data_IF_523851277978
#
_entry.id   IF_523851277978
#
_cell.length_a   1.000
_cell.length_b   1.000
_cell.length_c   1.000
_cell.angle_alpha   90.00
_cell.angle_beta   90.00
_cell.angle_gamma   90.00
#
_symmetry.space_group_name_H-M   'P 1'
#
loop_
_entity.id
_entity.type
_entity.pdbx_description
1 polymer ?
#
# COMPACT_ATOMS: atom_id res chain seq x y z
N UNK A 1 1.93 -35.95 -13.00
CA UNK A 1 1.10 -35.26 -12.17
C UNK A 1 1.31 -36.19 -10.95
N UNK A 2 1.17 -37.04 -10.43
CA UNK A 2 1.41 -37.62 -9.43
C UNK A 2 2.63 -36.92 -8.02
N UNK A 3 3.26 -36.85 -8.63
CA UNK A 3 4.75 -35.85 -7.45
C UNK A 3 4.59 -34.34 -7.72
N UNK A 4 3.74 -33.26 -8.21
CA UNK A 4 3.73 -31.77 -8.14
C UNK A 4 2.75 -31.69 -7.12
N UNK A 5 3.43 -30.63 -6.07
CA UNK A 5 2.43 -30.01 -4.91
C UNK A 5 1.19 -29.37 -5.49
N UNK A 6 1.28 -29.16 -6.71
CA UNK A 6 -0.37 -28.45 -6.99
C UNK A 6 -1.50 -29.49 -7.38
N UNK A 7 -2.33 -29.24 -6.48
CA UNK A 7 -3.57 -30.32 -6.80
C UNK A 7 -4.03 -29.98 -7.80
N UNK A 8 -4.66 -30.96 -8.55
CA UNK A 8 -5.61 -31.29 -10.11
C UNK A 8 -6.72 -32.09 -10.04
N UNK A 9 -7.51 -31.36 -10.32
CA UNK A 9 -8.74 -32.35 -10.51
C UNK A 9 -9.81 -31.96 -11.92
N UNK A 10 -10.03 -33.36 -12.61
CA UNK A 10 -10.37 -33.06 -14.14
C UNK A 10 -12.00 -33.22 -13.60
N UNK A 11 -13.10 -32.65 -14.20
CA UNK A 11 -14.44 -33.22 -14.07
C UNK A 11 -14.97 -32.73 -15.35
N UNK A 12 -16.44 -33.58 -16.25
CA UNK A 12 -17.17 -33.57 -17.20
C UNK A 12 -18.46 -32.58 -16.85
N UNK A 13 -18.65 -31.86 -17.74
CA UNK A 13 -20.34 -31.17 -18.00
C UNK A 13 -21.51 -32.33 -16.87
N UNK A 14 -21.11 -33.54 -16.32
CA UNK A 14 -21.93 -33.60 -15.64
C UNK A 14 -21.32 -33.86 -13.94
N UNK A 15 -20.08 -33.12 -14.05
CA UNK A 15 -19.48 -32.99 -12.29
C UNK A 15 -18.73 -34.14 -12.27
N UNK A 16 -18.68 -35.21 -13.36
CA UNK A 16 -17.93 -36.28 -12.91
C UNK A 16 -16.60 -36.15 -12.58
N UNK A 17 -15.53 -36.48 -11.96
CA UNK A 17 -14.37 -36.53 -11.82
C UNK A 17 -13.60 -37.85 -12.95
N UNK A 18 -12.80 -37.05 -13.74
CA UNK A 18 -11.79 -37.86 -14.67
C UNK A 18 -10.35 -38.12 -14.23
N UNK A 19 -9.90 -36.95 -13.34
CA UNK A 19 -8.25 -37.15 -12.83
C UNK A 19 -8.33 -36.44 -11.81
N UNK A 20 -8.12 -37.20 -10.63
CA UNK A 20 -7.37 -36.41 -9.29
C UNK A 20 -6.23 -37.20 -9.07
N UNK A 21 -5.19 -36.09 -8.87
CA UNK A 21 -3.59 -36.48 -8.10
C UNK A 21 -3.59 -36.18 -6.76
N UNK A 22 -2.78 -37.04 -5.81
CA UNK A 22 -2.87 -36.73 -4.69
C UNK A 22 -2.61 -35.71 -3.58
N UNK A 23 -1.56 -34.99 -4.26
CA UNK A 23 -1.59 -33.09 -4.05
C UNK A 23 -3.27 -32.56 -3.88
N UNK A 24 -3.89 -32.94 -4.59
CA UNK A 24 -5.01 -32.12 -4.42
C UNK A 24 -6.57 -33.28 -3.25
N UNK A 25 -5.86 -34.63 -3.12
CA UNK A 25 -6.38 -35.08 -1.82
C UNK A 25 -5.86 -34.64 -0.81
N UNK A 26 -5.01 -34.73 -0.49
CA UNK A 26 -4.47 -34.21 0.67
C UNK A 26 -4.22 -32.95 0.76
N UNK A 27 -4.50 -31.62 -0.12
CA UNK A 27 -4.87 -30.03 0.23
C UNK A 27 -6.11 -29.97 0.30
N UNK A 28 -7.23 -30.96 0.15
CA UNK A 28 -8.79 -30.46 0.22
C UNK A 28 -9.05 -31.29 0.91
N UNK A 29 -8.42 -32.76 1.73
CA UNK A 29 -8.70 -33.18 2.34
C UNK A 29 -9.77 -33.98 2.55
N UNK A 30 -10.06 -34.81 0.81
CA UNK A 30 -11.39 -34.95 0.88
C UNK A 30 -10.72 -36.73 0.26
N UNK A 31 -11.17 -37.67 1.22
CA UNK A 31 -10.12 -39.36 0.75
C UNK A 31 -11.04 -39.80 -0.30
N UNK A 32 -12.03 -39.43 -0.61
CA UNK A 32 -12.94 -39.87 -1.77
C UNK A 32 -13.59 -39.03 -1.97
N UNK A 33 -13.23 -38.73 -3.21
CA UNK A 33 -13.81 -37.69 -4.56
C UNK A 33 -14.26 -38.35 -5.79
N UNK A 34 -15.32 -38.73 -5.66
CA UNK A 34 -16.20 -39.14 -6.86
C UNK A 34 -17.18 -38.04 -7.76
N UNK A 35 -17.31 -37.11 -7.54
CA UNK A 35 -17.68 -35.79 -7.90
C UNK A 35 -17.54 -34.20 -7.46
N UNK A 36 -17.78 -33.40 -8.31
CA UNK A 36 -17.40 -32.23 -7.73
C UNK A 36 -17.94 -30.90 -7.19
N UNK A 37 -19.24 -32.00 -7.09
CA UNK A 37 -20.32 -31.37 -5.84
C UNK A 37 -19.67 -31.95 -4.48
N UNK A 38 -18.57 -32.89 -4.09
CA UNK A 38 -17.68 -33.14 -2.96
C UNK A 38 -16.70 -32.16 -2.45
N UNK A 39 -16.81 -31.18 -3.28
CA UNK A 39 -15.80 -30.00 -2.75
C UNK A 39 -17.02 -29.25 -1.96
N UNK A 40 -18.10 -28.97 -1.71
CA UNK A 40 -19.15 -28.38 -0.68
C UNK A 40 -19.18 -29.43 0.54
N UNK A 41 -18.76 -30.46 0.81
CA UNK A 41 -17.97 -30.77 2.55
C UNK A 41 -16.68 -30.12 2.71
N UNK A 42 -16.00 -29.31 1.98
CA UNK A 42 -14.99 -28.55 2.14
C UNK A 42 -15.54 -26.96 2.57
N UNK A 43 -16.34 -26.64 1.55
CA UNK A 43 -16.95 -25.15 1.99
C UNK A 43 -17.70 -25.04 0.93
N UNK A 44 -19.83 -24.82 1.13
CA UNK A 44 -20.59 -24.80 0.12
C UNK A 44 -20.44 -23.35 -0.86
N UNK A 45 -19.46 -21.85 -0.64
CA UNK A 45 -19.42 -21.40 -1.08
C UNK A 45 -18.14 -21.34 -2.41
N UNK A 46 -16.74 -21.88 -2.17
CA UNK A 46 -15.95 -22.52 -2.64
C UNK A 46 -16.76 -23.48 -4.30
N UNK A 47 -17.39 -24.42 -3.90
CA UNK A 47 -18.65 -24.94 -5.21
C UNK A 47 -19.08 -24.14 -6.00
N UNK A 48 -20.01 -22.76 -5.30
CA UNK A 48 -20.52 -22.40 -5.77
C UNK A 48 -19.90 -21.39 -7.21
N UNK A 49 -18.63 -20.55 -6.27
CA UNK A 49 -17.48 -20.09 -6.96
C UNK A 49 -17.06 -20.64 -8.01
N UNK A 50 -16.86 -22.25 -7.57
CA UNK A 50 -16.07 -22.97 -8.78
C UNK A 50 -17.12 -23.21 -10.16
N UNK A 51 -17.89 -23.70 -9.73
CA UNK A 51 -19.04 -23.74 -10.53
C UNK A 51 -19.34 -22.42 -11.82
N UNK A 52 -19.47 -21.51 -11.17
CA UNK A 52 -19.35 -20.06 -11.70
C UNK A 52 -18.14 -19.57 -12.67
N UNK A 53 -16.89 -20.18 -12.31
CA UNK A 53 -16.15 -19.74 -13.08
C UNK A 53 -15.60 -20.43 -14.77
N UNK A 54 -15.33 -19.44 -15.14
CA UNK A 54 -15.22 -19.57 -17.19
C UNK A 54 -13.88 -20.11 -17.30
N UNK A 55 -13.78 -20.52 -18.08
CA UNK A 55 -12.36 -21.15 -18.46
C UNK A 55 -11.08 -20.66 -18.78
N UNK A 56 -10.06 -20.25 -18.30
CA UNK A 56 -8.92 -18.94 -17.79
C UNK A 56 -9.03 -18.53 -16.91
N UNK A 57 -9.84 -18.58 -15.76
CA UNK A 57 -10.23 -17.70 -14.92
C UNK A 57 -9.75 -18.03 -13.52
N UNK A 58 -9.05 -17.12 -12.52
CA UNK A 58 -8.47 -17.29 -11.36
C UNK A 58 -9.49 -16.73 -10.20
N UNK A 59 -9.26 -17.78 -9.41
CA UNK A 59 -10.15 -17.36 -8.17
C UNK A 59 -8.91 -17.56 -7.06
N UNK A 60 -9.31 -16.61 -5.96
CA UNK A 60 -8.17 -16.96 -4.34
C UNK A 60 -9.95 -17.11 -3.59
N UNK A 61 -9.45 -18.06 -2.63
CA UNK A 61 -10.04 -18.50 -1.37
C UNK A 61 -10.04 -18.81 -0.88
N UNK A 62 -10.05 -18.07 0.62
CA UNK A 62 -9.92 -18.58 1.56
C UNK A 62 -10.91 -19.61 2.45
N UNK A 63 -10.09 -21.08 2.22
CA UNK A 63 -11.27 -21.81 3.25
C UNK A 63 -11.43 -21.87 4.94
N UNK A 64 -10.02 -21.75 5.44
CA UNK A 64 -9.71 -21.87 6.74
C UNK A 64 -8.63 -20.60 6.97
N UNK A 65 -8.09 -20.69 8.25
CA UNK A 65 -6.70 -19.81 8.38
C UNK A 65 -5.66 -20.05 7.97
N UNK A 66 -5.45 -21.64 7.48
CA UNK A 66 -4.30 -22.39 7.08
C UNK A 66 -4.49 -23.06 5.98
N UNK A 67 -5.33 -22.87 5.07
CA UNK A 67 -5.76 -23.01 3.75
C UNK A 67 -5.87 -22.18 2.82
N UNK A 68 -5.49 -20.95 2.46
CA UNK A 68 -5.47 -20.40 1.29
C UNK A 68 -5.26 -20.97 -0.21
N UNK A 69 -6.52 -20.85 -1.05
CA UNK A 69 -6.41 -21.90 -2.02
C UNK A 69 -6.55 -20.47 -3.31
N UNK A 70 -4.93 -20.98 -4.65
CA UNK A 70 -5.13 -20.56 -5.29
C UNK A 70 -5.70 -21.65 -6.42
N UNK A 71 -7.29 -21.24 -6.86
CA UNK A 71 -7.66 -22.23 -8.17
C UNK A 71 -7.76 -21.53 -9.40
N UNK A 72 -7.13 -21.75 -10.13
CA UNK A 72 -7.20 -21.71 -11.59
C UNK A 72 -8.06 -22.84 -12.90
N UNK A 73 -8.78 -22.36 -13.68
CA UNK A 73 -10.25 -23.46 -13.85
C UNK A 73 -9.68 -23.51 -16.09
N UNK A 74 -9.26 -24.26 -16.45
CA UNK A 74 -9.17 -24.49 -17.80
C UNK A 74 -9.41 -25.50 -18.45
N UNK A 75 -10.42 -24.87 -20.16
CA UNK A 75 -10.88 -25.95 -20.45
C UNK A 75 -10.21 -26.99 -21.34
N UNK A 76 -10.28 -28.34 -21.33
CA UNK A 76 -9.83 -29.04 -22.07
C UNK A 76 -11.03 -29.73 -23.03
N UNK A 77 -10.33 -30.51 -24.01
CA UNK A 77 -10.79 -31.59 -24.96
C UNK A 77 -10.40 -32.71 -24.67
N UNK A 78 -11.41 -33.83 -23.95
CA UNK A 78 -10.94 -35.08 -24.17
C UNK A 78 -11.52 -36.37 -24.81
N UNK A 79 -11.26 -36.80 -26.09
CA UNK A 79 -12.37 -37.90 -26.11
C UNK A 79 -13.15 -37.47 -26.94
N UNK A 80 -13.34 -35.86 -27.72
CA UNK A 80 -14.44 -35.66 -28.22
C UNK A 80 -15.28 -34.71 -27.44
N UNK A 81 -15.08 -35.18 -25.87
CA UNK A 81 -15.89 -34.66 -24.85
C UNK A 81 -15.59 -33.29 -23.87
N UNK A 82 -16.13 -32.17 -23.52
CA UNK A 82 -15.38 -30.77 -22.97
C UNK A 82 -15.27 -31.58 -21.37
N UNK A 83 -14.21 -31.10 -20.78
CA UNK A 83 -13.85 -31.45 -19.39
C UNK A 83 -12.86 -29.57 -18.97
N UNK A 84 -13.18 -29.72 -17.98
CA UNK A 84 -13.04 -28.21 -17.09
C UNK A 84 -11.65 -29.24 -16.35
N UNK A 85 -10.25 -28.55 -16.30
CA UNK A 85 -9.69 -28.96 -15.41
C UNK A 85 -9.12 -27.84 -14.39
N UNK A 86 -9.19 -28.14 -12.96
CA UNK A 86 -8.90 -27.18 -11.55
C UNK A 86 -7.49 -27.26 -11.38
N UNK A 87 -6.75 -26.60 -10.73
CA UNK A 87 -5.44 -26.41 -10.67
C UNK A 87 -5.37 -25.59 -9.16
N UNK A 88 -5.65 -26.62 -7.93
CA UNK A 88 -5.20 -25.64 -6.62
C UNK A 88 -3.97 -25.59 -6.23
N UNK A 89 -3.72 -24.74 -5.35
CA UNK A 89 -2.37 -24.34 -4.87
C UNK A 89 -2.46 -23.49 -3.44
N UNK A 90 -1.96 -24.20 -2.46
CA UNK A 90 -2.30 -23.85 -1.09
C UNK A 90 -1.06 -22.83 -1.28
N UNK A 91 -1.23 -21.11 -0.65
CA UNK A 91 -0.36 -19.94 -0.67
C UNK A 91 -0.44 -19.87 0.00
N UNK A 92 -0.59 -20.62 1.63
CA UNK A 92 -0.84 -19.88 2.85
C UNK A 92 0.56 -19.30 3.65
N UNK A 93 1.67 -20.30 2.93
CA UNK A 93 3.25 -20.88 3.66
C UNK A 93 3.77 -19.55 2.58
N UNK A 94 3.44 -19.19 1.30
CA UNK A 94 4.35 -18.00 0.91
C UNK A 94 3.58 -16.49 1.38
N UNK A 95 1.89 -16.58 1.68
CA UNK A 95 1.27 -15.73 2.34
C UNK A 95 2.01 -15.05 3.78
N UNK A 96 2.49 -16.23 4.56
CA UNK A 96 2.48 -16.01 5.99
C UNK A 96 4.72 -15.53 6.09
N UNK A 97 4.75 -16.69 4.79
CA UNK A 97 6.86 -15.75 4.96
C UNK A 97 6.92 -14.31 4.50
N UNK A 98 6.18 -14.35 3.59
CA UNK A 98 6.04 -12.66 2.89
C UNK A 98 5.56 -11.40 4.07
N UNK A 99 4.47 -12.00 4.83
CA UNK A 99 3.86 -11.23 6.47
C UNK A 99 5.13 -11.06 7.17
N UNK A 100 5.81 -12.39 7.36
CA UNK A 100 6.46 -12.18 8.50
C UNK A 100 8.07 -11.58 7.98
N UNK A 101 8.46 -11.52 6.65
CA UNK A 101 9.40 -10.81 6.41
C UNK A 101 9.28 -9.28 6.24
N UNK A 102 8.10 -8.74 5.72
CA UNK A 102 7.45 -7.74 6.28
C UNK A 102 7.20 -6.74 7.68
N UNK A 103 7.17 -7.83 8.45
CA UNK A 103 7.18 -7.40 9.74
C UNK A 103 8.58 -6.87 10.14
N UNK A 104 9.55 -8.07 9.75
CA UNK A 104 10.94 -7.97 10.20
C UNK A 104 11.64 -6.78 9.96
N UNK A 105 11.17 -6.35 8.65
CA UNK A 105 11.46 -5.42 7.96
C UNK A 105 11.17 -4.20 8.54
N UNK A 106 9.42 -4.14 8.76
CA UNK A 106 9.38 -2.76 9.85
C UNK A 106 9.84 -2.79 11.16
N UNK A 107 10.46 -3.85 12.02
CA UNK A 107 10.62 -4.28 13.35
C UNK A 107 12.27 -3.21 12.99
N UNK A 108 13.05 -3.73 11.69
CA UNK A 108 13.83 -3.22 12.12
C UNK A 108 14.18 -1.92 11.19
N UNK A 109 13.59 -1.22 10.44
CA UNK A 109 13.19 0.12 10.25
C UNK A 109 13.01 1.05 11.71
N UNK A 110 12.27 0.90 12.38
CA UNK A 110 11.52 1.00 13.17
C UNK A 110 12.60 1.10 14.64
N UNK A 111 13.29 -0.23 14.92
CA UNK A 111 14.66 -0.12 15.58
C UNK A 111 15.78 1.33 15.46
N UNK A 112 15.98 1.27 13.96
CA UNK A 112 16.83 2.01 13.33
C UNK A 112 16.62 3.01 13.71
N UNK A 113 15.25 4.11 13.41
CA UNK A 113 15.07 5.20 13.45
C UNK A 113 14.76 6.12 14.99
N UNK A 114 14.37 5.00 15.49
CA UNK A 114 14.31 5.15 17.50
C UNK A 114 15.98 5.61 18.01
N UNK A 115 16.90 4.64 17.31
CA UNK A 115 18.25 4.66 17.57
C UNK A 115 19.02 5.70 16.83
N UNK A 116 18.62 6.15 15.70
CA UNK A 116 18.67 7.28 15.31
C UNK A 116 18.45 8.73 15.65
N UNK A 117 17.33 8.53 16.23
CA UNK A 117 16.69 9.57 17.60
C UNK A 117 17.32 9.90 18.28
N UNK A 118 17.76 8.76 19.41
CA UNK A 118 17.88 8.58 21.35
C UNK A 118 19.01 8.80 21.19
N UNK A 119 20.20 8.26 20.45
CA UNK A 119 21.41 8.24 20.95
C UNK A 119 22.02 9.93 20.55
N UNK A 120 21.33 10.55 19.50
CA UNK A 120 22.55 11.67 19.78
C UNK A 120 21.33 12.48 20.82
N UNK A 121 19.95 12.18 20.72
CA UNK A 121 19.54 13.17 22.37
C UNK A 121 20.30 12.73 23.76
N UNK A 122 20.61 11.54 23.87
CA UNK A 122 21.32 11.24 25.25
C UNK A 122 22.98 11.65 24.75
N UNK A 123 24.03 11.74 24.10
CA UNK A 123 24.54 12.44 23.17
C UNK A 123 24.72 14.05 24.27
N UNK A 124 23.98 14.62 23.46
CA UNK A 124 23.63 15.89 23.77
C UNK A 124 23.32 16.38 25.25
N UNK A 125 22.52 15.92 25.68
CA UNK A 125 21.77 15.55 27.35
C UNK A 125 23.50 15.57 28.16
N UNK A 126 24.12 14.70 28.09
CA UNK A 126 25.31 14.55 28.35
C UNK A 126 25.83 15.69 28.00
N UNK A 127 26.36 16.02 26.94
CA UNK A 127 27.23 17.39 26.51
C UNK A 127 26.29 18.47 27.31
N UNK A 128 25.34 18.96 27.51
CA UNK A 128 24.47 20.11 28.00
C UNK A 128 25.35 19.81 29.52
N UNK A 129 25.21 18.73 30.07
CA UNK A 129 25.49 18.74 31.51
C UNK A 129 27.12 18.86 31.64
N UNK A 130 27.90 18.74 31.38
CA UNK A 130 29.33 18.70 31.19
C UNK A 130 29.31 20.88 30.27
N UNK A 131 28.75 20.80 30.03
CA UNK A 131 28.78 22.85 29.45
C UNK A 131 28.76 23.00 30.73
N UNK A 132 27.17 22.58 31.64
CA UNK A 132 26.53 23.65 32.89
C UNK A 132 28.11 23.18 34.27
N UNK A 133 28.63 22.33 33.60
CA UNK A 133 29.69 21.96 35.04
C UNK A 133 30.70 22.39 34.58
N UNK A 134 31.17 22.75 33.47
CA UNK A 134 32.81 23.41 33.42
C UNK A 134 32.44 24.88 33.06
N UNK A 135 31.43 25.68 32.68
CA UNK A 135 31.11 26.79 32.19
C UNK A 135 30.39 27.48 32.72
N UNK A 136 29.72 27.10 34.16
CA UNK A 136 29.05 27.48 35.07
C UNK A 136 29.68 27.99 36.58
N UNK A 137 29.81 29.18 36.88
CA UNK A 137 29.84 29.83 37.86
C UNK A 137 28.89 30.51 38.70
N UNK A 138 29.23 29.51 40.15
CA UNK A 138 28.14 30.19 41.20
C UNK A 138 28.90 31.65 41.72
N UNK A 139 27.81 32.66 41.84
CA UNK A 139 27.99 33.82 42.26
C UNK A 139 26.60 34.17 43.24
N UNK A 140 27.07 34.95 44.16
CA UNK A 140 26.24 35.21 45.92
C UNK A 140 24.36 35.44 44.86
N UNK A 141 24.38 35.72 43.57
CA UNK A 141 23.16 36.25 43.50
C UNK A 141 23.14 35.71 42.21
N UNK A 142 23.45 34.50 41.79
CA UNK A 142 23.25 33.57 40.54
C UNK A 142 24.24 32.81 40.16
N UNK A 143 23.67 31.81 38.80
CA UNK A 143 24.88 31.28 37.97
C UNK A 143 25.09 31.82 36.85
N UNK A 144 26.37 32.23 36.89
CA UNK A 144 26.57 32.94 35.30
C UNK A 144 27.34 31.67 34.74
N UNK A 145 27.00 31.88 33.22
CA UNK A 145 27.03 30.69 32.20
C UNK A 145 27.78 31.47 31.42
N UNK A 146 29.20 31.11 30.84
CA UNK A 146 29.72 31.57 29.66
C UNK A 146 28.74 31.84 28.77
N UNK A 147 29.45 32.59 27.44
CA UNK A 147 28.50 33.33 26.59
C UNK A 147 28.37 32.21 25.53
N UNK A 148 29.32 31.31 24.99
CA UNK A 148 29.94 30.21 24.29
C UNK A 148 28.90 29.27 24.42
N UNK A 149 29.35 28.38 26.19
CA UNK A 149 28.48 27.57 26.80
C UNK A 149 26.84 27.77 26.54
N UNK A 150 26.22 29.06 26.89
CA UNK A 150 24.98 29.60 26.72
C UNK A 150 24.54 29.08 25.10
N UNK A 151 25.41 29.28 24.12
CA UNK A 151 24.78 29.35 22.79
C UNK A 151 24.84 27.84 22.47
N UNK A 152 26.07 27.33 22.71
CA UNK A 152 26.15 25.86 22.50
C UNK A 152 24.68 24.87 23.18
N UNK A 153 24.13 25.54 24.57
CA UNK A 153 23.51 24.83 25.27
C UNK A 153 21.86 24.89 24.32
N UNK A 154 21.91 26.07 23.71
CA UNK A 154 20.42 26.50 22.74
C UNK A 154 20.73 25.81 21.83
N UNK A 155 21.89 25.39 21.08
CA UNK A 155 21.76 24.76 20.10
C UNK A 155 21.87 23.13 20.08
N UNK A 156 22.39 23.00 21.30
CA UNK A 156 21.74 21.09 21.63
C UNK A 156 20.13 20.95 21.98
N UNK A 157 19.73 22.43 22.92
CA UNK A 157 18.01 21.69 23.00
C UNK A 157 17.62 22.09 22.02
N UNK A 158 17.96 23.12 21.45
CA UNK A 158 17.02 23.24 19.78
C UNK A 158 16.76 21.97 18.88
N UNK A 159 18.25 21.20 19.00
CA UNK A 159 18.69 19.82 18.17
C UNK A 159 17.85 18.66 18.83
N UNK A 160 17.77 18.99 20.29
CA UNK A 160 17.12 17.43 21.17
C UNK A 160 15.49 17.50 20.47
N UNK A 161 15.11 19.20 20.72
CA UNK A 161 13.80 19.36 19.91
C UNK A 161 12.93 18.72 18.99
N UNK A 162 13.86 19.14 17.88
CA UNK A 162 13.90 18.44 16.66
C UNK A 162 14.02 17.07 16.45
N UNK A 163 14.73 16.73 17.22
CA UNK A 163 14.71 14.98 16.87
C UNK A 163 13.80 14.32 17.34
N UNK A 164 13.18 15.24 19.13
CA UNK A 164 11.85 14.20 20.05
C UNK A 164 10.96 14.33 18.70
N UNK A 165 10.82 15.67 18.28
CA UNK A 165 9.53 15.70 17.10
C UNK A 165 9.44 15.16 15.97
N UNK A 166 10.66 14.88 15.68
CA UNK A 166 11.48 13.45 14.43
C UNK A 166 10.50 12.42 14.96
N UNK A 167 11.08 11.70 15.95
CA UNK A 167 10.39 10.45 16.80
C UNK A 167 9.03 10.23 16.91
N UNK A 168 8.48 11.76 17.79
CA UNK A 168 6.90 11.83 17.81
C UNK A 168 5.85 11.25 16.63
N UNK A 169 6.42 12.50 15.09
CA UNK A 169 5.75 11.99 13.97
C UNK A 169 6.08 10.91 13.16
N UNK A 170 7.38 10.43 13.32
CA UNK A 170 7.68 8.73 13.13
C UNK A 170 7.12 7.57 13.55
N UNK A 171 6.68 7.60 14.53
CA UNK A 171 5.78 6.86 15.81
C UNK A 171 4.16 7.33 15.44
N UNK A 172 3.64 8.11 14.94
CA UNK A 172 2.56 8.52 14.78
C UNK A 172 2.55 8.00 13.28
N UNK A 173 3.20 8.37 12.55
CA UNK A 173 3.10 7.76 11.15
C UNK A 173 3.17 5.90 10.92
N UNK A 174 4.05 5.27 11.87
CA UNK A 174 3.82 3.88 11.94
C UNK A 174 2.55 3.30 12.03
N UNK A 175 2.48 4.05 13.50
CA UNK A 175 0.70 3.90 13.78
C UNK A 175 -0.39 3.62 12.68
N UNK A 176 -0.19 4.51 12.14
CA UNK A 176 -1.22 5.24 10.92
C UNK A 176 -1.18 4.50 10.06
N UNK A 177 0.42 3.45 10.19
CA UNK A 177 0.45 2.26 8.73
C UNK A 177 -0.54 1.04 9.05
N UNK A 178 -0.03 0.86 10.24
CA UNK A 178 -0.65 -0.60 11.12
C UNK A 178 -2.15 -0.81 11.18
N UNK A 179 -2.70 0.55 12.25
CA UNK A 179 -3.86 0.58 12.20
C UNK A 179 -5.18 1.37 11.12
N UNK A 180 -4.70 1.07 10.09
CA UNK A 180 -5.75 1.21 8.55
C UNK A 180 -7.15 0.25 8.68
N UNK A 181 -8.49 1.08 9.20
CA UNK A 181 -9.33 0.59 9.11
C UNK A 181 -10.25 -0.23 8.21
N UNK A 182 -11.18 -1.42 8.20
CA UNK A 182 -11.63 -2.08 7.21
C UNK A 182 -12.51 -0.91 6.01
N UNK A 183 -12.54 -0.69 4.65
CA UNK A 183 -13.49 0.46 4.20
C UNK A 183 -14.64 0.33 4.40
N UNK A 184 -15.71 1.42 4.82
CA UNK A 184 -16.76 1.66 4.73
C UNK A 184 -17.55 1.65 3.72
N UNK A 185 -17.58 0.62 2.42
CA UNK A 185 -17.86 1.21 0.86
C UNK A 185 -19.51 2.16 0.82
N UNK A 186 -19.15 2.94 0.46
CA UNK A 186 -20.57 3.52 -0.41
C UNK A 186 -20.59 3.77 -2.02
N UNK A 187 -21.29 3.85 -2.64
CA UNK A 187 -21.18 4.32 -3.91
C UNK A 187 -21.14 5.60 -3.85
N UNK A 188 -19.94 6.62 -4.80
CA UNK A 188 -20.04 7.78 -4.45
C UNK A 188 -19.80 8.50 -5.83
N UNK A 189 -20.49 9.74 -6.64
CA UNK A 189 -20.15 9.72 -7.52
C UNK A 189 -18.36 10.73 -7.28
N UNK A 190 -17.37 10.40 -8.62
CA UNK A 190 -16.25 10.70 -8.53
C UNK A 190 -16.18 11.87 -8.72
N UNK A 191 -16.91 12.89 -9.31
CA UNK A 191 -16.94 13.91 -9.56
C UNK A 191 -17.04 15.02 -8.25
N UNK A 192 -18.06 14.40 -7.38
CA UNK A 192 -17.99 14.99 -6.02
C UNK A 192 -16.87 14.75 -5.23
N UNK A 193 -16.20 13.88 -5.30
CA UNK A 193 -14.55 13.37 -4.62
C UNK A 193 -13.69 14.06 -4.97
N UNK A 194 -13.50 13.87 -6.19
CA UNK A 194 -12.22 14.85 -7.07
C UNK A 194 -12.90 16.58 -6.48
N UNK A 195 -13.86 16.74 -6.56
CA UNK A 195 -14.08 18.59 -6.03
C UNK A 195 -13.86 18.73 -4.63
N UNK A 196 -14.12 18.21 -3.90
CA UNK A 196 -13.85 18.16 -2.27
C UNK A 196 -12.37 18.05 -2.29
N UNK A 197 -11.69 17.12 -2.29
CA UNK A 197 -10.38 17.15 -3.10
C UNK A 197 -9.69 18.40 -3.47
N UNK A 198 -10.15 18.91 -4.30
CA UNK A 198 -9.59 20.25 -5.42
C UNK A 198 -9.88 21.11 -4.49
N UNK A 199 -11.26 21.90 -3.37
CA UNK A 199 -11.08 22.43 -2.39
C UNK A 199 -10.16 22.69 -1.61
N UNK A 200 -10.15 21.13 -0.97
CA UNK A 200 -9.06 21.15 0.24
C UNK A 200 -7.74 21.68 0.00
N UNK A 201 -7.29 21.86 -1.36
CA UNK A 201 -5.99 22.03 -1.59
C UNK A 201 -5.89 22.96 -2.73
N UNK A 202 -6.67 24.10 -2.64
CA UNK A 202 -6.80 24.82 -3.27
C UNK A 202 -5.84 26.21 -3.09
N UNK A 203 -5.79 26.69 -1.42
CA UNK A 203 -5.09 27.56 -0.96
C UNK A 203 -3.87 26.74 -1.33
N UNK A 204 -2.62 25.69 -1.48
CA UNK A 204 -1.83 25.54 -1.51
C UNK A 204 -1.25 25.17 -3.30
N UNK A 205 -2.13 24.82 -3.57
CA UNK A 205 -2.11 24.79 -5.09
C UNK A 205 -1.67 26.39 -5.34
N UNK A 206 -2.70 27.54 -5.06
CA UNK A 206 -2.61 28.58 -5.43
C UNK A 206 -1.44 29.20 -5.31
N UNK A 207 -0.65 29.02 -3.83
CA UNK A 207 0.45 29.70 -3.03
C UNK A 207 1.44 29.15 -4.20
N UNK A 208 1.32 28.09 -4.48
CA UNK A 208 2.54 27.41 -5.18
C UNK A 208 2.34 27.42 -6.88
N UNK A 209 1.79 28.37 -7.37
CA UNK A 209 1.32 29.14 -9.27
C UNK A 209 1.19 27.35 -9.50
N UNK A 210 0.62 26.60 -9.09
CA UNK A 210 -0.24 25.07 -9.59
C UNK A 210 -1.07 25.67 -10.29
N UNK A 211 -1.30 24.80 -11.96
CA UNK A 211 -2.36 24.67 -12.47
C UNK A 211 -3.18 22.99 -12.30
N UNK A 212 -3.94 23.48 -12.02
CA UNK A 212 -4.75 21.53 -11.74
C UNK A 212 -6.01 21.69 -12.68
N UNK A 213 -5.90 20.53 -13.45
CA UNK A 213 -7.27 20.54 -14.62
C UNK A 213 -7.65 19.04 -14.33
N UNK A 214 -9.22 18.87 -14.32
CA UNK A 214 -10.14 17.38 -13.95
C UNK A 214 -10.61 17.42 -15.54
N UNK A 215 -10.59 15.81 -15.90
CA UNK A 215 -11.28 15.26 -17.06
C UNK A 215 -12.10 14.28 -16.10
N UNK A 216 -13.16 13.65 -16.40
CA UNK A 216 -13.71 12.91 -15.36
C UNK A 216 -14.74 12.55 -16.83
N UNK A 217 -14.53 10.50 -17.21
CA UNK A 217 -15.47 10.43 -18.65
C UNK A 217 -15.94 8.56 -17.82
N UNK A 218 -17.14 8.30 -18.12
CA UNK A 218 -18.06 9.33 -18.01
C UNK A 218 -18.52 10.56 -17.25
N UNK A 219 -19.25 11.68 -17.04
CA UNK A 219 -20.00 12.85 -16.64
C UNK A 219 -20.67 12.34 -15.05
N UNK A 220 -21.08 11.16 -15.27
CA UNK A 220 -21.88 10.43 -13.86
C UNK A 220 -20.90 9.09 -13.77
N UNK A 221 -19.91 9.05 -13.57
CA UNK A 221 -19.02 7.98 -13.14
C UNK A 221 -19.25 7.89 -11.94
N UNK A 222 -19.38 6.77 -11.23
CA UNK A 222 -19.60 6.24 -9.98
C UNK A 222 -18.65 5.10 -9.38
N UNK A 223 -17.81 5.29 -8.48
CA UNK A 223 -17.38 4.03 -7.78
C UNK A 223 -17.56 3.58 -6.38
N UNK A 224 -17.63 2.88 -6.07
CA UNK A 224 -18.12 1.44 -4.65
C UNK A 224 -16.78 1.97 -3.58
N UNK A 225 -16.77 3.01 -3.01
CA UNK A 225 -15.35 2.94 -2.49
C UNK A 225 -16.14 3.70 -0.65
N UNK A 226 -14.59 4.29 0.13
CA UNK A 226 -14.74 4.41 1.11
C UNK A 226 -14.12 5.57 1.13
N UNK A 227 -15.20 6.98 1.14
CA UNK A 227 -14.85 8.09 0.21
C UNK A 227 -13.84 8.93 1.19
N UNK A 228 -13.75 8.90 2.65
CA UNK A 228 -12.84 9.07 3.45
C UNK A 228 -11.04 8.63 2.92
N UNK A 229 -11.28 7.54 3.13
CA UNK A 229 -10.19 6.44 2.39
C UNK A 229 -9.68 7.27 1.38
N UNK A 230 -10.52 6.89 -0.05
CA UNK A 230 -9.84 7.46 -0.82
C UNK A 230 -9.54 8.86 -1.11
N UNK A 231 -10.15 10.09 -0.63
CA UNK A 231 -9.94 11.15 -0.06
C UNK A 231 -8.50 11.65 0.22
N UNK A 232 -7.50 10.62 1.53
CA UNK A 232 -6.80 10.33 1.68
C UNK A 232 -5.91 10.10 0.97
N UNK A 233 -6.03 9.13 0.55
CA UNK A 233 -4.70 8.68 -1.28
C UNK A 233 -4.79 10.31 -1.98
N UNK A 234 -5.98 10.52 -2.32
CA UNK A 234 -6.04 11.68 -3.57
C UNK A 234 -5.12 12.94 -3.12
N UNK A 235 -5.03 13.59 -1.76
CA UNK A 235 -4.50 14.27 -1.18
C UNK A 235 -2.96 14.17 -0.76
N UNK A 236 -2.72 12.94 -0.35
CA UNK A 236 -1.28 12.68 -0.83
C UNK A 236 -0.68 12.33 -1.66
N UNK A 237 -1.53 12.01 -3.06
CA UNK A 237 -0.85 11.51 -4.50
C UNK A 237 -0.66 13.24 -4.92
N UNK A 238 -1.53 14.33 -4.67
CA UNK A 238 -1.87 16.06 -4.85
C UNK A 238 -0.41 16.30 -3.99
N UNK A 239 -0.34 16.07 -2.87
CA UNK A 239 0.62 16.37 -2.23
C UNK A 239 2.03 16.28 -2.58
N UNK A 240 2.42 14.95 -3.19
CA UNK A 240 3.58 14.52 -3.31
C UNK A 240 3.94 15.03 -5.40
N UNK A 241 2.93 15.50 -5.85
CA UNK A 241 2.77 16.53 -7.03
C UNK A 241 3.17 17.28 -7.08
N UNK A 242 2.94 17.96 -6.06
CA UNK A 242 3.18 19.71 -5.70
C UNK A 242 4.86 19.90 -5.08
N UNK A 243 4.97 18.63 -4.31
CA UNK A 243 6.71 18.81 -3.84
C UNK A 243 7.20 18.43 -5.23
N UNK A 244 7.04 17.59 -5.94
CA UNK A 244 7.89 17.51 -7.21
C UNK A 244 8.02 18.38 -7.94
N UNK A 245 6.90 19.68 -8.45
CA UNK A 245 7.09 20.43 -8.82
C UNK A 245 7.73 21.84 -8.69
N UNK A 246 8.22 21.84 -7.08
CA UNK A 246 8.69 23.10 -6.11
C UNK A 246 10.04 23.63 -7.24
N UNK A 247 10.60 22.91 -8.09
CA UNK A 247 11.88 23.00 -9.46
C UNK A 247 11.70 23.76 -10.55
N UNK A 248 9.99 23.56 -11.12
CA UNK A 248 9.71 23.39 -12.29
C UNK A 248 8.91 24.63 -12.87
N UNK A 249 9.40 25.45 -13.97
CA UNK A 249 8.85 26.41 -14.40
C UNK A 249 7.69 26.86 -14.94
N UNK A 250 6.78 25.71 -15.62
CA UNK A 250 5.55 24.97 -15.46
C UNK A 250 5.06 24.42 -14.82
N UNK A 251 4.30 24.62 -13.69
CA UNK A 251 3.37 23.44 -13.05
C UNK A 251 2.13 23.16 -13.06
N UNK A 252 1.61 21.72 -13.61
CA UNK A 252 0.76 21.43 -14.04
C UNK A 252 0.50 19.46 -13.23
N UNK A 253 -1.11 20.24 -12.86
CA UNK A 253 -1.06 18.65 -12.19
C UNK A 253 -2.52 18.47 -13.02
N UNK A 254 -3.30 17.09 -13.63
CA UNK A 254 -3.91 16.57 -14.29
C UNK A 254 -4.46 15.38 -13.37
N UNK A 255 -5.77 15.50 -13.01
CA UNK A 255 -6.40 14.44 -12.57
C UNK A 255 -7.57 14.07 -13.33
N UNK A 256 -6.94 12.79 -14.01
CA UNK A 256 -8.05 12.02 -15.10
C UNK A 256 -8.88 11.07 -14.77
N UNK A 257 -10.45 10.81 -14.47
CA UNK A 257 -11.39 9.78 -13.90
C UNK A 257 -12.05 8.77 -15.26
N UNK A 258 -11.33 7.80 -15.52
CA UNK A 258 -12.21 6.69 -16.42
C UNK A 258 -12.86 5.39 -16.09
N UNK A 259 -14.46 6.05 -16.47
CA UNK A 259 -15.19 4.31 -16.36
C UNK A 259 -14.69 3.59 -17.68
N UNK A 260 -14.38 2.05 -17.09
CA UNK A 260 -14.19 0.55 -18.45
C UNK A 260 -15.25 -0.10 -18.54
N UNK A 261 -16.36 0.46 -17.74
CA UNK A 261 -17.07 -0.99 -18.29
C UNK A 261 -16.72 -2.04 -17.31
N UNK A 262 -16.80 -2.85 -17.53
CA UNK A 262 -17.11 -4.20 -16.98
C UNK A 262 -15.62 -4.52 -16.39
N UNK A 263 -14.51 -3.39 -16.95
CA UNK A 263 -13.66 -3.47 -16.18
C UNK A 263 -13.12 -2.91 -14.98
N UNK A 264 -14.03 -2.41 -14.53
CA UNK A 264 -13.73 -1.17 -13.36
C UNK A 264 -14.18 0.17 -13.92
N UNK A 265 -12.70 0.97 -12.43
CA UNK A 265 -13.00 2.34 -12.93
C UNK A 265 -11.33 2.93 -12.66
N UNK A 266 -10.85 3.86 -13.03
CA UNK A 266 -9.67 4.11 -13.08
C UNK A 266 -9.69 5.83 -12.43
N UNK A 267 -8.73 6.10 -11.69
CA UNK A 267 -8.50 7.32 -11.75
C UNK A 267 -7.39 7.86 -11.45
N UNK A 268 -6.34 8.82 -12.28
CA UNK A 268 -5.06 9.18 -12.62
C UNK A 268 -4.73 10.52 -11.82
N UNK A 269 -3.81 10.60 -11.46
CA UNK A 269 -3.09 11.92 -11.06
C UNK A 269 -1.37 11.61 -12.14
N UNK A 270 -1.51 13.06 -12.74
CA UNK A 270 -0.33 13.17 -13.48
C UNK A 270 -0.18 14.65 -12.91
N UNK A 271 1.41 14.37 -12.68
CA UNK A 271 2.37 15.50 -12.68
C UNK A 271 3.26 15.88 -13.68
N UNK A 272 3.94 16.90 -14.50
CA UNK A 272 5.15 17.07 -14.88
C UNK A 272 5.90 17.62 -14.37
N UNK A 273 6.01 17.08 -13.16
CA UNK A 273 7.60 16.93 -12.96
C UNK A 273 8.80 16.00 -13.43
N UNK A 274 9.81 16.07 -12.29
CA UNK A 274 11.24 15.82 -13.22
C UNK A 274 11.37 13.82 -13.11
N UNK A 275 9.81 13.68 -12.98
CA UNK A 275 9.74 11.99 -12.68
C UNK A 275 10.66 11.56 -11.52
N UNK A 276 10.40 10.17 -11.62
CA UNK A 276 10.87 8.97 -10.69
C UNK A 276 12.30 8.46 -11.68
N UNK A 277 13.15 8.43 -11.16
CA UNK A 277 14.34 7.30 -11.86
C UNK A 277 14.13 6.01 -11.09
N UNK A 278 14.34 5.03 -12.49
CA UNK A 278 13.95 3.33 -12.01
C UNK A 278 14.08 3.10 -11.09
N UNK A 279 15.35 3.00 -10.41
CA UNK A 279 16.02 2.56 -9.09
C UNK A 279 15.01 2.78 -8.17
N UNK A 280 14.23 3.81 -7.81
CA UNK A 280 13.26 4.29 -6.97
C UNK A 280 11.99 4.27 -7.19
N UNK A 281 11.80 3.41 -8.71
CA UNK A 281 10.44 3.12 -8.88
C UNK A 281 10.18 1.85 -8.08
N UNK A 282 10.79 1.13 -8.32
CA UNK A 282 10.77 -0.31 -7.48
C UNK A 282 10.50 -0.22 -5.91
N UNK A 283 11.10 0.75 -5.32
CA UNK A 283 11.00 1.47 -3.96
C UNK A 283 9.85 2.12 -3.23
N UNK A 284 9.58 3.19 -3.67
CA UNK A 284 8.62 3.96 -3.35
C UNK A 284 7.71 3.60 -2.66
N UNK A 285 6.96 2.16 -2.84
CA UNK A 285 5.91 1.87 -1.82
C UNK A 285 6.21 0.66 -0.90
N UNK A 286 7.63 1.09 -0.84
CA UNK A 286 8.32 0.13 0.58
C UNK A 286 7.73 1.28 1.62
N UNK A 287 7.65 0.74 2.81
CA UNK A 287 7.35 1.74 4.02
C UNK A 287 8.59 2.49 4.72
N UNK A 288 8.75 3.86 5.17
CA UNK A 288 9.78 4.24 5.10
C UNK A 288 10.72 4.83 4.27
N UNK A 289 10.44 4.30 3.06
CA UNK A 289 11.79 4.47 1.86
C UNK A 289 11.12 6.14 1.46
N UNK A 290 11.93 7.19 1.41
CA UNK A 290 11.88 8.03 1.07
C UNK A 290 13.35 9.03 0.51
N UNK A 291 13.25 9.86 -0.46
CA UNK A 291 14.20 10.50 -1.13
C UNK A 291 14.04 11.92 -0.59
N UNK A 292 12.96 12.37 0.29
CA UNK A 292 12.61 13.44 0.73
C UNK A 292 13.01 13.90 1.58
N UNK A 293 14.02 15.18 2.32
CA UNK A 293 14.51 15.72 3.71
C UNK A 293 13.23 15.55 4.90
N UNK A 294 12.03 15.63 4.66
CA UNK A 294 11.25 15.69 5.60
C UNK A 294 10.05 14.77 5.81
N UNK A 295 9.82 13.89 4.41
CA UNK A 295 9.02 12.92 3.99
C UNK A 295 8.94 11.61 4.87
N UNK A 296 7.99 11.67 5.31
CA UNK A 296 7.93 10.18 6.55
C UNK A 296 8.47 8.80 5.67
N UNK A 297 8.15 8.71 4.13
CA UNK A 297 7.84 7.21 3.59
C UNK A 297 6.74 6.61 3.26
N UNK A 298 6.13 6.70 4.23
CA UNK A 298 4.50 6.08 4.77
C UNK A 298 3.59 6.28 3.62
N UNK A 299 2.98 7.74 3.42
CA UNK A 299 2.13 8.03 2.25
C UNK A 299 1.60 7.38 1.17
N UNK A 300 2.59 6.85 0.37
CA UNK A 300 2.36 5.86 -0.77
C UNK A 300 2.02 4.37 -0.20
N UNK A 301 2.76 3.94 0.64
CA UNK A 301 2.82 2.40 1.45
C UNK A 301 0.86 2.78 1.94
N UNK A 302 0.46 3.36 2.52
CA UNK A 302 -0.29 3.59 3.07
C UNK A 302 -1.82 3.73 1.84
N UNK A 303 -1.89 4.46 0.92
CA UNK A 303 -1.75 4.77 -0.24
C UNK A 303 -2.54 3.17 -0.73
N UNK A 304 -1.57 2.41 -1.20
CA UNK A 304 -1.16 1.19 -1.83
C UNK A 304 -2.16 -0.12 -0.75
N UNK A 305 -2.05 0.20 0.43
CA UNK A 305 -2.71 -0.60 1.49
C UNK A 305 -4.66 -0.59 1.60
N UNK A 306 -4.61 0.50 1.35
CA UNK A 306 -6.14 1.36 1.56
C UNK A 306 -6.79 0.55 0.19
N UNK A 307 -5.80 0.76 -1.14
CA UNK A 307 -6.15 0.62 -2.46
C UNK A 307 -6.88 -1.31 -2.67
N UNK A 308 -5.30 -1.99 -1.86
CA UNK A 308 -5.43 -3.55 -1.42
C UNK A 308 -7.12 -4.13 -1.09
N UNK A 309 -7.01 -2.79 0.52
CA UNK A 309 -8.27 -3.54 1.24
C UNK A 309 -9.20 -2.46 -0.05
N UNK A 310 -9.86 -2.01 -0.82
CA UNK A 310 -10.80 -1.70 -1.69
C UNK A 310 -10.57 -2.87 -2.93
N UNK A 311 -9.91 -3.88 -2.77
CA UNK A 311 -9.74 -4.80 -3.79
C UNK A 311 -9.45 -4.13 -5.54
N UNK A 312 -9.02 -2.85 -5.25
CA UNK A 312 -8.14 -2.07 -6.44
C UNK A 312 -6.80 -2.49 -6.24
N UNK A 313 -6.14 -1.60 -6.60
CA UNK A 313 -4.19 -1.20 -6.94
C UNK A 313 -3.99 0.18 -7.31
N UNK A 314 -2.72 0.67 -6.64
CA UNK A 314 -2.18 1.84 -6.86
C UNK A 314 -1.13 1.38 -7.73
N UNK A 315 -0.96 1.87 -8.99
CA UNK A 315 0.13 1.63 -9.74
C UNK A 315 0.79 3.20 -10.21
N UNK A 316 2.22 3.14 -10.79
CA UNK A 316 2.75 4.45 -11.17
C UNK A 316 3.55 4.14 -12.24
N UNK A 317 3.36 4.91 -13.60
CA UNK A 317 4.19 5.08 -14.48
C UNK A 317 5.26 6.51 -14.31
N UNK A 318 6.20 6.15 -14.43
CA UNK A 318 7.11 7.86 -14.71
C UNK A 318 8.27 7.70 -15.93
N UNK A 319 8.06 8.79 -15.85
CA UNK A 319 9.50 9.05 -17.46
C UNK A 319 10.29 10.19 -16.80
N UNK A 320 11.71 10.36 -16.49
CA UNK A 320 12.28 10.82 -15.83
C UNK A 320 12.36 12.12 -17.02
N UNK A 321 12.66 13.77 -16.19
CA UNK A 321 12.06 14.92 -16.89
C UNK A 321 11.26 15.00 -17.54
N UNK A 322 9.93 14.51 -17.18
CA UNK A 322 8.68 14.79 -18.31
C UNK A 322 7.60 14.24 -17.09
N UNK A 323 7.39 13.20 -16.45
CA UNK A 323 6.59 13.02 -15.74
C UNK A 323 6.17 12.29 -14.68
N UNK A 324 5.31 12.22 -13.80
CA UNK A 324 4.79 11.16 -13.29
C UNK A 324 3.20 10.71 -13.39
N UNK A 325 2.98 9.62 -13.24
CA UNK A 325 1.26 9.08 -13.28
C UNK A 325 0.63 8.08 -12.35
N UNK A 326 0.47 8.51 -11.12
CA UNK A 326 -0.22 7.30 -10.36
C UNK A 326 -1.56 7.35 -10.92
N UNK A 327 -1.67 5.67 -10.75
CA UNK A 327 -3.22 5.54 -11.04
C UNK A 327 -3.50 4.27 -10.23
N UNK A 328 -5.03 4.69 -9.61
CA UNK A 328 -5.97 3.92 -8.38
C UNK A 328 -6.69 2.78 -9.50
N UNK A 329 -6.71 2.19 -9.33
CA UNK A 329 -8.09 1.09 -10.13
C UNK A 329 -8.77 0.40 -9.58
N UNK A 330 -9.77 0.56 -9.68
CA UNK A 330 -11.41 0.03 -8.80
C UNK A 330 -11.65 -0.78 -9.62
N UNK A 331 -12.21 -2.19 -9.04
CA UNK A 331 -12.76 -2.84 -9.57
C UNK A 331 -14.23 -3.12 -9.60
#
# INVERSE_FOLDING_TARGET
IQHINTGIISFNTEGKIGVINNAAKHLLQIPQFRDISDLGKLSLNLLQEIMEMKAGQRLSFKVNPTLHLIIQSTALKMGGKSWTLLSFQNINAELQSNELEAWQNLTKVLRHEIMNSITPISSLVDSLRTILDEDSYVQQEGILIKKEGFLDMQEGLDTIANRSKGLVNFVNAYRDYTNIPAPSKELIAVDSLIENVCQLMKEELKSKNISLQKTIHPPQLEIGCDPDQITMILINLIKNAIESLQNQADRQIHIRAIGQGDLGSLIQIEDNGPGIVPEALERIFVPFYTTKKTGSGIGLAISRQIMNLHRGSLTVESEPDKRTVFSLNFR
#
